data_IF_121696747712
#
_entry.id   IF_121696747712
#
_cell.length_a   1.000
_cell.length_b   1.000
_cell.length_c   1.000
_cell.angle_alpha   90.00
_cell.angle_beta   90.00
_cell.angle_gamma   90.00
#
_symmetry.space_group_name_H-M   'P 1'
#
loop_
_entity.id
_entity.type
_entity.pdbx_description
1 polymer ?
#
# COMPACT_ATOMS: atom_id res chain seq x y z
N UNK A 1 22.93 13.83 8.55
CA UNK A 1 23.08 12.64 8.19
C UNK A 1 22.56 11.86 7.01
N UNK A 2 22.68 10.97 6.72
CA UNK A 2 22.27 10.04 5.33
C UNK A 2 21.31 9.25 5.16
N UNK A 3 20.26 8.95 4.85
CA UNK A 3 19.38 7.37 4.42
C UNK A 3 20.42 6.43 4.37
N UNK A 4 19.88 5.51 5.48
CA UNK A 4 20.25 3.98 5.28
C UNK A 4 19.48 2.95 5.32
N UNK A 5 19.94 1.49 4.26
CA UNK A 5 18.94 0.53 4.52
C UNK A 5 18.20 0.16 5.64
N UNK A 6 19.66 -0.11 6.53
CA UNK A 6 18.92 -0.38 7.95
C UNK A 6 17.96 0.69 8.62
N UNK A 7 18.22 1.75 8.35
CA UNK A 7 17.50 2.76 9.32
C UNK A 7 15.78 2.94 8.48
N UNK A 8 15.57 2.87 7.11
CA UNK A 8 14.79 2.33 6.38
C UNK A 8 13.89 1.11 7.11
N UNK A 9 14.63 -0.15 7.18
CA UNK A 9 14.01 -0.69 7.50
C UNK A 9 13.42 -0.22 9.07
N UNK A 10 13.96 -0.73 9.79
CA UNK A 10 13.84 0.05 11.03
C UNK A 10 12.18 0.86 11.50
N UNK A 11 12.21 2.03 10.14
CA UNK A 11 11.32 2.39 10.60
C UNK A 11 10.04 1.87 10.18
N UNK A 12 10.38 1.14 8.80
CA UNK A 12 9.19 0.42 8.23
C UNK A 12 8.46 -0.55 9.41
N UNK A 13 9.41 -1.38 10.27
CA UNK A 13 8.74 -2.44 10.90
C UNK A 13 7.86 -1.24 12.27
N UNK A 14 8.74 0.04 12.57
CA UNK A 14 7.72 0.40 13.64
C UNK A 14 6.61 0.78 13.03
N UNK A 15 6.75 2.04 11.73
CA UNK A 15 5.04 1.74 10.66
C UNK A 15 4.45 0.54 11.14
N UNK A 16 4.86 -0.32 10.53
CA UNK A 16 4.25 -1.79 10.96
C UNK A 16 3.36 -1.88 12.08
N UNK A 17 4.43 -1.81 13.10
CA UNK A 17 3.35 -2.09 14.25
C UNK A 17 2.74 -1.62 15.17
N UNK A 18 3.02 0.24 14.71
CA UNK A 18 1.58 1.26 14.68
C UNK A 18 0.75 0.42 13.86
N UNK A 19 0.90 0.14 12.81
CA UNK A 19 -0.74 -0.13 11.97
C UNK A 19 -1.28 -1.04 12.48
N UNK A 20 -0.55 -2.42 12.75
CA UNK A 20 -1.34 -3.38 13.08
C UNK A 20 -1.91 -3.20 14.79
N UNK A 21 -1.67 -2.34 15.50
CA UNK A 21 -2.32 -2.11 16.71
C UNK A 21 -3.16 -1.19 16.73
N UNK A 22 -3.36 -0.40 15.67
CA UNK A 22 -4.41 0.78 15.87
C UNK A 22 -5.10 0.03 14.56
N UNK A 23 -4.85 -1.00 13.60
CA UNK A 23 -5.73 -2.00 13.35
C UNK A 23 -6.49 -2.84 13.76
N UNK A 24 -6.07 -3.77 14.74
CA UNK A 24 -6.45 -4.48 15.85
C UNK A 24 -7.50 -3.43 16.98
N UNK A 25 -7.04 -2.23 17.08
CA UNK A 25 -7.89 -1.61 18.33
C UNK A 25 -9.08 -0.90 16.91
N UNK A 26 -9.47 -0.73 15.71
CA UNK A 26 -10.27 -0.84 15.24
C UNK A 26 -11.22 -2.01 14.80
N UNK A 27 -10.97 -2.93 14.90
CA UNK A 27 -11.64 -4.16 14.62
C UNK A 27 -12.41 -4.40 15.67
N UNK A 28 -11.78 -4.15 16.63
CA UNK A 28 -12.25 -4.44 18.00
C UNK A 28 -13.35 -3.47 18.74
N UNK A 29 -13.43 -2.59 18.12
CA UNK A 29 -14.05 -1.41 18.75
C UNK A 29 -15.05 -1.80 17.58
N UNK A 30 -15.10 -1.89 16.30
CA UNK A 30 -16.22 -2.05 15.23
C UNK A 30 -16.81 -0.93 14.83
N UNK A 31 -16.00 0.55 14.58
CA UNK A 31 -16.50 1.47 14.86
C UNK A 31 -16.78 2.03 13.47
N UNK A 32 -18.20 2.43 12.06
CA UNK A 32 -17.61 3.08 10.96
C UNK A 32 -17.28 4.21 11.16
N UNK A 33 -17.59 5.04 12.33
CA UNK A 33 -16.48 6.30 12.48
C UNK A 33 -15.31 6.41 12.58
N UNK A 34 -14.66 5.42 13.29
CA UNK A 34 -13.17 5.35 13.47
C UNK A 34 -12.56 4.64 11.80
N UNK A 35 -13.17 3.44 10.79
CA UNK A 35 -13.18 3.53 9.60
C UNK A 35 -12.76 4.74 8.41
N UNK A 36 -14.04 5.71 8.67
CA UNK A 36 -13.80 6.55 7.62
C UNK A 36 -13.32 7.46 8.15
N UNK A 37 -12.73 7.83 9.24
CA UNK A 37 -12.32 8.96 9.49
C UNK A 37 -10.46 8.58 9.69
N UNK A 38 -10.42 7.49 10.09
CA UNK A 38 -8.94 6.86 10.01
C UNK A 38 -8.94 6.89 8.32
N UNK A 39 -9.36 6.40 7.33
CA UNK A 39 -9.35 6.91 5.68
C UNK A 39 -8.97 8.12 5.49
N UNK A 40 -10.32 9.17 5.75
CA UNK A 40 -9.86 10.52 5.66
C UNK A 40 -8.69 11.18 6.29
N UNK A 41 -8.38 10.62 7.45
CA UNK A 41 -7.33 11.07 8.23
C UNK A 41 -5.59 10.47 7.27
N UNK A 42 -5.79 9.24 6.96
CA UNK A 42 -4.77 8.32 6.17
C UNK A 42 -4.53 9.16 4.87
N UNK A 43 -5.68 9.49 4.04
CA UNK A 43 -5.50 10.12 3.09
C UNK A 43 -5.07 11.76 3.04
N UNK A 44 -5.29 12.18 3.89
CA UNK A 44 -4.48 13.67 4.04
C UNK A 44 -3.28 13.72 4.59
N UNK A 45 -3.08 12.78 5.56
CA UNK A 45 -1.24 12.81 5.78
C UNK A 45 -0.41 12.11 4.53
N UNK A 46 -1.40 11.39 3.88
CA UNK A 46 -0.37 10.64 3.02
C UNK A 46 -0.03 11.99 1.56
N UNK A 47 -1.21 12.87 0.96
CA UNK A 47 -0.96 13.86 0.71
C UNK A 47 0.24 14.53 0.81
N UNK A 48 -0.10 14.85 2.06
CA UNK A 48 1.11 16.30 3.33
C UNK A 48 2.58 15.28 2.82
N UNK A 49 2.59 14.49 3.35
CA UNK A 49 3.74 13.65 2.85
C UNK A 49 4.80 13.51 1.59
N UNK A 50 3.51 13.03 0.90
CA UNK A 50 3.69 13.58 -0.59
C UNK A 50 4.29 14.89 -1.20
N UNK A 51 3.58 16.06 -1.02
CA UNK A 51 4.17 17.22 -1.79
C UNK A 51 4.98 17.97 -0.64
N UNK A 52 5.54 17.37 0.72
CA UNK A 52 6.52 17.96 1.80
C UNK A 52 6.96 16.58 2.10
N UNK A 53 7.55 16.18 1.16
CA UNK A 53 8.73 14.79 2.26
C UNK A 53 9.97 15.16 3.51
N UNK A 54 9.59 16.17 3.60
CA UNK A 54 10.70 16.75 5.01
C UNK A 54 9.47 16.16 6.05
N UNK A 55 8.38 16.68 6.00
CA UNK A 55 7.51 15.87 6.77
C UNK A 55 6.95 14.67 7.35
N UNK A 56 7.47 13.79 6.51
CA UNK A 56 7.72 12.25 6.74
C UNK A 56 7.98 11.80 7.81
N UNK A 57 9.00 12.09 8.66
CA UNK A 57 9.49 11.56 10.26
C UNK A 57 7.91 11.71 11.17
N UNK A 58 7.28 13.25 10.87
CA UNK A 58 5.70 13.15 11.56
C UNK A 58 5.09 12.12 11.17
N UNK A 59 4.83 12.85 9.54
CA UNK A 59 3.36 12.31 9.43
C UNK A 59 3.39 10.80 8.35
N UNK A 60 4.48 10.36 8.50
CA UNK A 60 4.59 8.35 8.15
C UNK A 60 4.25 7.78 9.15
N UNK A 61 4.61 8.00 10.72
CA UNK A 61 3.91 7.50 12.00
C UNK A 61 2.44 7.64 11.96
N UNK A 62 1.88 8.77 11.72
CA UNK A 62 0.48 9.33 11.87
C UNK A 62 0.29 8.59 10.81
N UNK A 63 0.57 8.43 9.31
CA UNK A 63 -0.45 7.88 7.95
C UNK A 63 -0.82 6.48 8.31
N UNK A 64 0.62 5.49 9.12
CA UNK A 64 0.36 4.68 9.51
C UNK A 64 -0.60 3.86 10.46
N UNK A 65 -0.83 4.65 11.46
CA UNK A 65 -2.02 5.12 12.69
C UNK A 65 -3.31 5.05 11.83
N UNK A 66 -3.35 6.23 11.26
CA UNK A 66 -4.83 6.18 10.44
C UNK A 66 -5.25 5.40 9.38
N UNK A 67 -4.09 5.07 8.74
CA UNK A 67 -4.57 3.54 7.43
C UNK A 67 -4.32 1.92 8.51
N UNK A 68 -4.08 2.18 9.66
CA UNK A 68 -4.02 0.91 10.40
C UNK A 68 -5.94 0.91 11.21
N UNK A 69 -6.51 2.18 11.66
CA UNK A 69 -7.68 2.15 11.71
C UNK A 69 -8.68 2.14 10.72
N UNK A 70 -8.57 2.61 9.53
CA UNK A 70 -9.24 2.23 8.06
C UNK A 70 -9.14 0.72 8.04
N UNK A 71 -8.01 -0.23 7.97
CA UNK A 71 -8.12 -1.68 7.46
C UNK A 71 -8.74 -2.40 8.54
N UNK A 72 -8.41 -1.83 9.60
CA UNK A 72 -8.53 -2.93 11.25
C UNK A 72 -10.50 -2.87 11.00
N UNK A 73 -11.09 -1.71 10.47
CA UNK A 73 -12.56 -1.15 10.05
C UNK A 73 -13.19 -2.09 8.78
N UNK A 74 -12.37 -2.18 7.94
CA UNK A 74 -12.29 -2.97 6.43
C UNK A 74 -12.20 -4.49 6.82
N UNK A 75 -11.05 -5.08 7.53
CA UNK A 75 -10.93 -6.02 7.99
C UNK A 75 -12.39 -6.88 8.79
N UNK A 76 -13.04 -6.06 9.99
CA UNK A 76 -13.99 -6.34 10.14
C UNK A 76 -15.20 -6.77 9.54
N UNK A 77 -15.73 -6.27 8.46
CA UNK A 77 -16.32 -6.01 7.69
C UNK A 77 -16.38 -7.04 6.82
N UNK A 78 -15.20 -7.59 6.18
CA UNK A 78 -14.69 -8.66 5.30
C UNK A 78 -15.03 -10.12 6.29
N UNK A 79 -14.60 -10.15 7.65
CA UNK A 79 -14.41 -10.94 8.46
C UNK A 79 -15.81 -11.74 8.93
N UNK A 80 -16.89 -10.60 9.08
CA UNK A 80 -18.35 -11.13 9.38
C UNK A 80 -18.94 -11.83 7.65
N UNK A 81 -18.24 -11.88 6.57
CA UNK A 81 -19.14 -12.50 5.22
C UNK A 81 -18.06 -13.12 5.09
N UNK A 82 -16.93 -13.53 5.05
CA UNK A 82 -16.34 -14.65 4.84
C UNK A 82 -14.96 -14.99 6.00
N UNK A 83 -15.00 -16.20 6.10
CA UNK A 83 -14.61 -16.82 7.49
C UNK A 83 -12.77 -16.89 7.01
N UNK A 84 -12.10 -16.53 8.10
CA UNK A 84 -10.40 -16.42 7.58
C UNK A 84 -9.96 -15.56 6.54
N UNK A 85 -10.97 -14.83 5.67
CA UNK A 85 -10.27 -13.98 4.62
C UNK A 85 -9.04 -13.01 5.07
N UNK A 86 -9.37 -12.88 5.86
CA UNK A 86 -8.32 -11.80 6.80
C UNK A 86 -6.88 -12.36 7.13
N UNK A 87 -6.78 -13.32 7.66
CA UNK A 87 -5.65 -13.94 8.16
C UNK A 87 -4.92 -14.43 6.52
N UNK A 88 -6.18 -14.80 5.30
CA UNK A 88 -5.55 -15.60 4.17
C UNK A 88 -5.04 -14.29 3.58
N UNK A 89 -5.44 -13.05 3.65
CA UNK A 89 -4.90 -11.82 2.64
C UNK A 89 -3.74 -11.74 3.67
N UNK A 90 -3.66 -11.08 4.89
CA UNK A 90 -2.61 -10.93 5.10
C UNK A 90 -1.14 -11.80 5.30
N UNK A 91 -1.54 -13.04 5.29
CA UNK A 91 -0.45 -14.32 5.04
C UNK A 91 -0.16 -14.04 3.55
N UNK A 92 -0.83 -14.13 2.80
CA UNK A 92 -0.19 -13.87 1.34
C UNK A 92 0.72 -12.53 1.32
N UNK A 93 0.09 -11.59 1.44
CA UNK A 93 0.48 -10.24 1.50
C UNK A 93 2.30 -10.49 1.95
N UNK A 94 1.98 -11.31 3.10
CA UNK A 94 3.91 -11.16 3.39
C UNK A 94 4.85 -12.46 3.03
N UNK A 95 3.92 -13.27 2.36
CA UNK A 95 4.52 -14.02 1.42
C UNK A 95 4.86 -13.68 0.12
N UNK A 96 4.42 -13.02 -0.20
CA UNK A 96 4.35 -12.20 -1.83
C UNK A 96 5.40 -11.29 -1.29
N UNK A 97 5.72 -10.35 -0.15
CA UNK A 97 6.86 -9.45 -0.04
C UNK A 97 8.36 -10.37 0.19
N UNK A 98 8.00 -11.30 0.75
CA UNK A 98 8.84 -12.07 1.11
C UNK A 98 9.82 -12.45 0.12
N UNK A 99 8.87 -13.28 -0.75
CA UNK A 99 9.30 -13.54 -2.09
C UNK A 99 9.75 -12.40 -2.95
N UNK A 100 9.42 -11.24 -3.17
CA UNK A 100 9.86 -10.57 -4.17
C UNK A 100 11.01 -10.33 -3.12
N UNK A 101 11.47 -9.72 -2.15
CA UNK A 101 12.25 -9.27 -1.88
C UNK A 101 13.74 -10.36 -1.93
N UNK A 102 13.60 -11.58 -1.99
CA UNK A 102 14.42 -12.48 -1.95
C UNK A 102 14.88 -12.15 -3.56
N UNK A 103 13.84 -12.33 -4.35
CA UNK A 103 14.05 -12.41 -5.63
C UNK A 103 14.77 -11.02 -6.12
N UNK A 104 14.23 -10.57 -6.03
CA UNK A 104 14.85 -9.20 -5.61
C UNK A 104 16.73 -9.19 -5.55
N UNK A 105 17.01 -9.27 -3.95
CA UNK A 105 18.17 -9.44 -3.41
C UNK A 105 19.01 -10.67 -4.32
N UNK A 106 18.53 -11.46 -4.75
CA UNK A 106 19.08 -12.41 -5.45
C UNK A 106 19.49 -12.29 -7.38
N UNK A 107 18.73 -11.07 -7.64
CA UNK A 107 19.00 -10.21 -8.96
C UNK A 107 18.32 -11.20 -9.58
N UNK A 108 17.24 -12.09 -9.61
CA UNK A 108 16.09 -12.56 -10.80
C UNK A 108 15.24 -11.74 -10.72
N UNK A 109 15.16 -10.53 -10.20
CA UNK A 109 14.33 -9.11 -11.01
C UNK A 109 15.55 -8.20 -10.89
N UNK A 110 15.62 -7.44 -12.06
CA UNK A 110 16.47 -6.53 -12.57
C UNK A 110 15.16 -4.88 -12.53
N UNK A 111 15.17 -4.04 -12.04
CA UNK A 111 14.37 -3.08 -12.41
C UNK A 111 15.09 -2.06 -13.29
N UNK A 112 14.70 -2.76 -14.92
CA UNK A 112 15.52 -1.77 -15.73
C UNK A 112 14.45 -0.62 -15.86
N UNK A 113 15.18 0.56 -16.45
CA UNK A 113 13.88 1.60 -16.79
C UNK A 113 12.75 1.45 -17.69
N UNK A 114 12.76 0.74 -18.60
CA UNK A 114 11.84 0.10 -19.46
C UNK A 114 10.74 -0.73 -18.38
N UNK A 115 11.38 -1.88 -17.45
CA UNK A 115 10.55 -2.25 -16.80
C UNK A 115 10.00 -0.89 -15.61
N UNK A 116 10.58 -0.28 -15.31
CA UNK A 116 9.89 0.87 -13.73
C UNK A 116 8.66 1.60 -14.82
N UNK A 117 8.99 1.94 -16.05
CA UNK A 117 7.99 2.46 -16.74
C UNK A 117 6.43 2.21 -17.18
N UNK A 118 6.71 0.30 -17.26
CA UNK A 118 5.76 -0.73 -17.84
C UNK A 118 4.93 -0.51 -16.32
N UNK A 119 5.57 -1.18 -14.96
CA UNK A 119 5.07 -0.81 -13.89
C UNK A 119 4.17 0.56 -13.50
N UNK A 120 4.66 1.33 -13.48
CA UNK A 120 4.54 2.54 -13.30
C UNK A 120 3.15 3.15 -14.74
N UNK A 121 3.27 2.72 -15.62
CA UNK A 121 2.01 2.79 -17.06
C UNK A 121 0.50 1.81 -16.50
N UNK A 122 1.24 0.52 -16.11
CA UNK A 122 0.27 -0.03 -15.66
C UNK A 122 -0.49 0.20 -14.23
N UNK A 123 0.42 0.63 -13.21
CA UNK A 123 -0.57 1.14 -11.83
C UNK A 123 -1.16 2.16 -12.74
N UNK A 124 -1.19 3.29 -13.22
CA UNK A 124 -1.60 4.43 -13.86
C UNK A 124 -2.90 3.82 -14.04
N UNK A 125 -2.86 2.82 -15.48
CA UNK A 125 -4.26 2.27 -15.84
C UNK A 125 -5.01 1.92 -14.70
N UNK A 126 -5.08 1.10 -14.23
CA UNK A 126 -5.59 0.78 -12.68
C UNK A 126 -6.16 1.68 -12.27
N UNK A 127 -5.64 2.85 -11.83
CA UNK A 127 -5.75 4.08 -11.29
C UNK A 127 -6.83 4.33 -11.95
N UNK A 128 -6.67 4.71 -13.19
CA UNK A 128 -7.88 5.40 -14.71
C UNK A 128 -9.12 4.44 -13.86
N UNK A 129 -8.97 3.12 -14.51
CA UNK A 129 -10.38 2.20 -14.47
C UNK A 129 -11.22 2.59 -12.62
N UNK A 130 -9.92 2.66 -11.57
CA UNK A 130 -10.85 2.95 -10.15
C UNK A 130 -11.41 4.53 -9.85
N UNK A 131 -11.21 5.41 -10.84
CA UNK A 131 -11.29 6.60 -11.35
C UNK A 131 -12.70 7.14 -11.54
N UNK A 132 -12.42 6.39 -12.93
CA UNK A 132 -13.29 6.45 -13.98
C UNK A 132 -15.43 5.57 -13.13
N UNK A 133 -14.75 4.66 -12.23
CA UNK A 133 -15.79 3.58 -11.76
C UNK A 133 -16.28 4.47 -10.21
N UNK A 134 -15.06 5.11 -9.43
CA UNK A 134 -15.59 6.03 -8.66
C UNK A 134 -16.73 6.93 -9.05
N UNK A 135 -16.07 8.00 -10.05
CA UNK A 135 -16.88 9.33 -10.70
C UNK A 135 -18.44 8.52 -11.42
N UNK A 136 -18.29 7.05 -12.05
CA UNK A 136 -19.23 6.65 -12.70
C UNK A 136 -20.16 6.26 -11.71
N UNK A 137 -19.73 5.92 -10.29
CA UNK A 137 -20.90 5.42 -9.26
C UNK A 137 -21.70 6.37 -9.42
N UNK A 138 -21.60 8.05 -8.82
CA UNK A 138 -22.41 9.12 -8.88
C UNK A 138 -23.34 9.75 -9.75
N UNK A 139 -23.39 8.85 -10.88
CA UNK A 139 -23.97 8.75 -11.81
C UNK A 139 -25.14 7.27 -12.06
N UNK A 140 -25.14 6.22 -11.25
CA UNK A 140 -25.07 5.31 -10.97
C UNK A 140 -24.55 4.33 -11.89
N UNK A 141 -23.52 4.16 -12.53
CA UNK A 141 -22.92 3.23 -13.12
C UNK A 141 -21.95 2.37 -12.26
N UNK A 142 -22.25 1.56 -12.41
CA UNK A 142 -21.35 0.33 -11.54
C UNK A 142 -21.07 -0.59 -12.41
N UNK A 143 -19.25 -0.28 -12.72
CA UNK A 143 -18.31 -1.23 -13.10
C UNK A 143 -18.57 -2.88 -12.47
N UNK A 144 -18.86 -3.57 -13.23
CA UNK A 144 -19.43 -4.93 -12.68
C UNK A 144 -18.29 -6.05 -12.51
N UNK A 145 -16.98 -5.58 -13.36
CA UNK A 145 -15.41 -5.45 -12.85
C UNK A 145 -14.60 -5.23 -11.65
N UNK A 146 -15.31 -4.32 -10.89
CA UNK A 146 -14.76 -3.64 -9.75
C UNK A 146 -15.46 -4.59 -8.59
N UNK A 147 -17.06 -5.03 -8.87
CA UNK A 147 -17.43 -5.76 -7.96
C UNK A 147 -17.01 -6.76 -7.45
N UNK A 148 -16.64 -6.79 -5.75
CA UNK A 148 -16.26 -8.22 -5.03
C UNK A 148 -17.37 -9.15 -4.93
N UNK A 149 -18.42 -8.56 -5.28
CA UNK A 149 -19.77 -9.85 -5.17
C UNK A 149 -19.63 -10.31 -6.59
N UNK A 150 -19.05 -9.94 -7.46
CA UNK A 150 -19.31 -10.59 -8.97
C UNK A 150 -18.17 -11.38 -8.83
N UNK A 151 -18.54 -12.74 -8.68
CA UNK A 151 -17.50 -14.01 -8.90
C UNK A 151 -17.38 -14.45 -10.34
N UNK A 152 -17.38 -13.57 -11.45
CA UNK A 152 -17.38 -13.57 -12.74
C UNK A 152 -15.78 -13.68 -13.08
N UNK A 153 -15.52 -14.80 -14.19
CA UNK A 153 -13.71 -14.90 -14.83
C UNK A 153 -13.55 -13.54 -14.97
N UNK A 154 -13.77 -12.63 -15.65
CA UNK A 154 -13.16 -11.27 -15.67
C UNK A 154 -12.71 -10.29 -14.75
N UNK A 155 -13.67 -10.67 -13.37
CA UNK A 155 -13.58 -9.95 -12.34
C UNK A 155 -12.06 -10.06 -11.47
N UNK A 156 -12.11 -11.68 -11.30
CA UNK A 156 -11.19 -13.03 -10.83
C UNK A 156 -9.49 -12.43 -11.87
N UNK A 157 -9.79 -12.23 -12.92
CA UNK A 157 -8.47 -12.18 -14.00
C UNK A 157 -7.99 -10.51 -13.95
N UNK A 158 -9.04 -9.54 -13.47
CA UNK A 158 -8.65 -8.21 -13.29
C UNK A 158 -7.96 -8.15 -11.76
N UNK A 159 -8.73 -8.95 -11.05
CA UNK A 159 -8.24 -8.42 -9.24
C UNK A 159 -6.77 -9.67 -9.32
N UNK A 160 -6.26 -10.27 -10.14
CA UNK A 160 -4.72 -11.29 -9.95
C UNK A 160 -3.66 -10.14 -10.82
N UNK A 161 -4.99 -9.47 -11.92
CA UNK A 161 -3.64 -8.53 -12.51
C UNK A 161 -3.21 -7.28 -11.65
N UNK A 162 -4.22 -6.75 -10.78
CA UNK A 162 -3.92 -5.72 -10.05
C UNK A 162 -2.97 -6.57 -8.59
N UNK A 163 -3.27 -7.57 -8.02
CA UNK A 163 -2.43 -7.88 -7.07
C UNK A 163 -1.05 -8.15 -7.97
N UNK A 164 -0.70 -8.62 -9.02
CA UNK A 164 0.27 -8.65 -9.77
C UNK A 164 1.05 -7.37 -10.04
N UNK A 165 0.26 -6.22 -10.54
CA UNK A 165 1.19 -5.00 -10.53
C UNK A 165 1.52 -4.13 -9.34
N UNK A 166 0.20 -4.17 -8.51
CA UNK A 166 0.68 -4.09 -6.56
C UNK A 166 1.90 -4.52 -6.33
N UNK A 167 2.41 -5.85 -5.96
CA UNK A 167 3.58 -6.58 -6.16
C UNK A 167 4.63 -5.86 -6.97
N UNK A 168 4.59 -5.74 -8.37
CA UNK A 168 5.72 -5.64 -8.70
C UNK A 168 6.04 -3.91 -8.36
N UNK A 169 5.03 -3.21 -7.87
CA UNK A 169 5.56 -1.86 -7.34
C UNK A 169 6.66 -2.05 -6.12
N UNK A 170 6.30 -2.45 -4.89
CA UNK A 170 7.25 -3.29 -4.25
C UNK A 170 8.68 -3.57 -4.91
N UNK A 171 9.25 -4.13 -5.83
CA UNK A 171 10.45 -4.02 -6.47
C UNK A 171 10.70 -2.71 -7.16
N UNK A 172 9.88 -2.19 -7.09
CA UNK A 172 10.45 -0.41 -7.30
C UNK A 172 10.71 0.32 -5.61
N UNK A 173 9.69 0.01 -5.18
CA UNK A 173 10.45 0.75 -3.59
C UNK A 173 11.67 0.01 -3.38
N UNK A 174 12.06 -1.22 -3.59
CA UNK A 174 13.52 -1.69 -3.21
C UNK A 174 14.23 -1.09 -3.53
N UNK A 175 13.76 -0.92 -4.99
CA UNK A 175 15.10 0.15 -5.78
C UNK A 175 15.56 1.69 -5.78
N UNK A 176 14.23 1.93 -5.15
CA UNK A 176 14.55 3.59 -5.00
C UNK A 176 15.03 3.35 -3.45
N UNK A 177 14.93 2.57 -2.54
CA UNK A 177 15.94 2.56 -0.73
C UNK A 177 17.36 1.62 -1.22
N UNK A 178 17.56 1.33 -1.94
CA UNK A 178 18.52 1.28 -2.61
C UNK A 178 19.42 2.96 -3.21
N UNK A 179 18.84 2.94 -4.19
CA UNK A 179 19.34 4.15 -5.11
C UNK A 179 19.38 5.25 -4.19
N UNK A 180 18.55 5.65 -3.57
CA UNK A 180 18.44 6.78 -2.39
C UNK A 180 19.66 6.81 -1.36
N UNK A 181 19.52 5.29 -0.47
CA UNK A 181 20.82 5.19 0.13
C UNK A 181 22.35 5.50 -0.39
N UNK A 182 22.29 5.01 -1.62
CA UNK A 182 23.87 5.04 -2.29
C UNK A 182 24.23 6.28 -2.90
N UNK A 183 22.94 7.25 -3.22
CA UNK A 183 23.10 8.84 -3.24
C UNK A 183 23.42 9.32 -2.39
N UNK A 184 23.19 8.85 -1.16
CA UNK A 184 22.83 9.75 0.35
C UNK A 184 22.14 10.95 0.22
N UNK A 185 20.86 10.33 0.04
CA UNK A 185 19.88 11.13 0.47
C UNK A 185 19.56 11.38 1.88
N UNK A 186 18.71 12.76 2.04
CA UNK A 186 18.52 13.29 3.46
C UNK A 186 17.95 11.88 4.32
N UNK A 187 18.56 11.80 5.89
CA UNK A 187 17.78 10.84 6.90
C UNK A 187 16.05 11.10 7.13
N UNK A 188 15.54 11.61 6.51
CA UNK A 188 14.16 11.79 6.73
C UNK A 188 13.04 11.09 5.37
N UNK A 189 13.98 10.80 4.32
CA UNK A 189 13.67 10.07 3.09
C UNK A 189 13.86 8.38 3.92
N UNK A 190 13.87 7.76 4.57
CA UNK A 190 13.49 6.92 5.69
C UNK A 190 12.41 6.82 6.18
N UNK A 191 11.73 7.65 6.47
CA UNK A 191 10.65 7.26 6.85
C UNK A 191 9.71 7.55 5.41
N UNK A 192 9.79 8.20 4.33
CA UNK A 192 9.34 8.32 3.05
C UNK A 192 8.62 7.11 2.76
N UNK A 193 10.45 6.25 2.74
CA UNK A 193 10.52 4.87 2.09
C UNK A 193 9.62 4.24 2.97
N UNK A 194 9.54 4.36 4.09
CA UNK A 194 8.92 3.34 4.63
C UNK A 194 7.21 3.83 4.96
N UNK A 195 6.92 4.94 4.30
CA UNK A 195 5.05 4.98 3.92
C UNK A 195 4.97 4.66 2.42
N UNK A 196 6.02 4.52 1.84
CA UNK A 196 6.05 4.20 0.24
C UNK A 196 5.56 2.18 0.45
N UNK A 197 6.49 1.93 1.09
CA UNK A 197 6.41 0.40 1.36
C UNK A 197 5.50 -0.17 2.00
N UNK A 198 4.44 0.86 2.57
CA UNK A 198 3.25 0.94 3.63
C UNK A 198 1.83 0.65 2.50
N UNK A 199 2.31 1.66 1.95
CA UNK A 199 0.99 1.81 0.85
C UNK A 199 0.99 1.09 -0.31
N UNK A 200 2.00 0.28 -0.45
CA UNK A 200 2.24 -0.66 -1.68
C UNK A 200 1.46 -0.50 -3.12
N UNK A 201 1.47 0.72 -3.10
CA UNK A 201 0.84 1.21 -4.46
C UNK A 201 0.19 2.75 -4.97
N UNK A 202 1.23 3.43 -3.85
CA UNK A 202 0.88 4.56 -4.88
C UNK A 202 2.28 5.28 -6.04
N UNK A 203 1.98 5.41 -7.41
CA UNK A 203 3.27 5.74 -8.27
C UNK A 203 3.38 7.48 -7.73
N UNK A 204 4.50 7.30 -7.09
CA UNK A 204 5.05 9.11 -7.59
C UNK A 204 5.10 9.47 -8.79
#
# INVERSE_FOLDING_TARGET
>A
QTMTIKGTVDKTAISLFLLIIAGYYSYTITSPTLMIGGFIAGFITALITIFNKKSAPITAPLYAIFEGLALGGISYMYAQQFEGIVLNAVSLTALILLSLLMAYRSGLIKPTENFKLGVVAATGGIFLIYLISFIGSFFGMDLALLNPANGSMFSIIFSLIVILIASLNLVLDFDFIEEASENGAPKYMEWYAALSLIHISEPT
#
